data_IF_973921233776
#
_entry.id   IF_973921233776
#
_cell.length_a   1.000
_cell.length_b   1.000
_cell.length_c   1.000
_cell.angle_alpha   90.00
_cell.angle_beta   90.00
_cell.angle_gamma   90.00
#
_symmetry.space_group_name_H-M   'P 1'
#
loop_
_entity.id
_entity.type
_entity.pdbx_description
1 polymer ?
#
# COMPACT_ATOMS: atom_id res chain seq x y z
N UNK A 1 -19.81 -24.33 -19.21
CA UNK A 1 -20.44 -23.60 -18.26
C UNK A 1 -19.71 -24.04 -17.05
N UNK A 2 -19.24 -25.55 -17.00
CA UNK A 2 -18.24 -25.53 -15.79
C UNK A 2 -16.94 -24.75 -16.40
N UNK A 3 -16.50 -24.79 -17.82
CA UNK A 3 -15.31 -24.54 -17.60
C UNK A 3 -14.89 -23.35 -17.20
N UNK A 4 -16.06 -22.43 -17.67
CA UNK A 4 -16.19 -20.98 -17.74
C UNK A 4 -16.36 -20.72 -16.14
N UNK A 5 -16.74 -21.53 -14.79
CA UNK A 5 -16.31 -21.15 -14.01
C UNK A 5 -15.58 -21.07 -13.00
N UNK A 6 -14.65 -22.85 -13.67
CA UNK A 6 -13.28 -22.76 -13.11
C UNK A 6 -12.02 -21.73 -13.47
N UNK A 7 -12.42 -21.12 -14.70
CA UNK A 7 -11.54 -19.62 -15.54
C UNK A 7 -11.88 -18.72 -14.23
N UNK A 8 -13.01 -18.90 -13.70
CA UNK A 8 -13.56 -17.68 -13.06
C UNK A 8 -12.76 -17.63 -11.46
N UNK A 9 -12.80 -19.07 -11.02
CA UNK A 9 -12.47 -19.19 -9.54
C UNK A 9 -10.81 -18.84 -9.53
N UNK A 10 -10.05 -19.55 -10.97
CA UNK A 10 -8.57 -19.28 -11.21
C UNK A 10 -8.48 -17.38 -11.13
N UNK A 11 -9.35 -16.94 -11.40
CA UNK A 11 -9.14 -15.32 -12.40
C UNK A 11 -9.28 -14.38 -10.40
N UNK A 12 -10.53 -14.91 -9.73
CA UNK A 12 -10.24 -14.39 -8.55
C UNK A 12 -9.25 -15.09 -7.43
N UNK A 13 -8.94 -16.10 -7.35
CA UNK A 13 -7.77 -16.93 -6.82
C UNK A 13 -6.57 -15.84 -6.67
N UNK A 14 -5.97 -15.90 -8.50
CA UNK A 14 -4.63 -14.84 -8.71
C UNK A 14 -4.99 -13.65 -8.20
N UNK A 15 -6.32 -12.30 -8.00
CA UNK A 15 -6.51 -11.24 -8.03
C UNK A 15 -6.56 -11.46 -6.34
N UNK A 16 -6.82 -12.40 -5.43
CA UNK A 16 -6.39 -12.53 -4.05
C UNK A 16 -5.09 -12.00 -3.91
N UNK A 17 -4.14 -13.29 -4.59
CA UNK A 17 -3.08 -12.87 -3.92
C UNK A 17 -2.56 -11.77 -4.38
N UNK A 18 -2.47 -11.02 -5.80
CA UNK A 18 -2.28 -9.81 -6.12
C UNK A 18 -2.61 -9.00 -4.86
N UNK A 19 -3.81 -8.79 -4.24
CA UNK A 19 -4.33 -8.30 -3.56
C UNK A 19 -3.71 -8.04 -2.07
N UNK A 20 -2.94 -9.09 -1.92
CA UNK A 20 -2.54 -9.52 -0.36
C UNK A 20 -1.17 -8.66 -0.66
N UNK A 21 -0.31 -9.29 -2.12
CA UNK A 21 0.90 -8.53 -2.27
C UNK A 21 0.67 -7.12 -1.95
N UNK A 22 -0.45 -6.66 -2.64
CA UNK A 22 -0.25 -5.56 -2.78
C UNK A 22 -1.01 -4.33 -1.20
N UNK A 23 -1.05 -4.81 -0.67
CA UNK A 23 -1.40 -4.63 1.22
C UNK A 23 0.11 -4.92 1.93
N UNK A 24 0.64 -5.75 1.68
CA UNK A 24 2.35 -5.88 2.46
C UNK A 24 3.16 -4.43 1.59
N UNK A 25 2.84 -3.99 0.31
CA UNK A 25 3.78 -3.22 -0.01
C UNK A 25 3.45 -1.99 0.24
N UNK A 26 2.05 -1.42 0.45
CA UNK A 26 1.51 -0.83 0.91
C UNK A 26 1.67 0.00 2.16
N UNK A 27 1.70 -1.38 3.56
CA UNK A 27 1.94 -1.05 4.43
C UNK A 27 3.63 -1.28 4.65
N UNK A 28 4.71 -1.51 3.97
CA UNK A 28 6.04 -1.46 3.58
C UNK A 28 6.30 -0.10 3.38
N UNK A 29 5.46 0.64 2.42
CA UNK A 29 5.65 1.84 1.89
C UNK A 29 5.50 3.10 3.12
N UNK A 30 4.30 2.54 3.65
CA UNK A 30 3.58 3.10 5.17
C UNK A 30 5.57 3.29 5.91
N UNK A 31 5.80 2.26 6.86
CA UNK A 31 6.63 2.49 7.17
C UNK A 31 7.93 3.10 6.78
N UNK A 32 8.28 3.20 5.68
CA UNK A 32 9.60 3.78 5.14
C UNK A 32 9.12 5.33 5.21
N UNK A 33 7.97 5.71 4.87
CA UNK A 33 7.07 7.17 4.98
C UNK A 33 7.23 7.60 6.73
N UNK A 34 7.54 6.77 7.42
CA UNK A 34 7.44 7.26 8.90
C UNK A 34 8.82 7.55 9.30
N UNK A 35 9.36 6.54 8.72
CA UNK A 35 11.46 6.56 9.23
C UNK A 35 11.67 7.67 8.64
N UNK A 36 11.33 7.42 7.27
CA UNK A 36 12.05 8.77 6.52
C UNK A 36 11.56 9.89 7.19
N UNK A 37 9.88 10.65 7.11
CA UNK A 37 10.11 11.48 8.83
C UNK A 37 10.74 12.03 10.13
N UNK A 38 10.91 10.56 10.38
CA UNK A 38 11.64 10.61 11.66
C UNK A 38 13.25 11.04 11.49
N UNK A 39 13.19 10.48 10.13
CA UNK A 39 14.70 10.65 10.17
C UNK A 39 15.12 12.25 9.43
N UNK A 40 14.16 12.83 9.28
CA UNK A 40 14.10 14.47 9.43
C UNK A 40 14.21 15.07 7.99
N UNK A 41 13.48 13.72 6.98
CA UNK A 41 12.70 14.40 5.88
C UNK A 41 11.74 15.37 5.72
N UNK A 42 11.42 16.09 4.83
CA UNK A 42 10.32 17.20 4.72
C UNK A 42 8.71 16.80 4.79
N UNK A 43 7.60 16.49 4.49
CA UNK A 43 6.45 16.70 4.13
C UNK A 43 6.76 16.42 2.69
N UNK A 44 7.39 17.62 2.36
CA UNK A 44 7.44 17.66 0.33
C UNK A 44 7.92 17.11 -0.11
N UNK A 45 9.38 16.27 0.45
CA UNK A 45 10.17 15.52 -0.16
C UNK A 45 9.43 14.30 -0.25
N UNK A 46 8.80 13.58 0.73
CA UNK A 46 8.37 12.38 0.75
C UNK A 46 7.20 12.38 -0.15
N UNK A 47 5.89 13.59 0.00
CA UNK A 47 5.02 13.70 -1.61
C UNK A 47 6.02 13.56 -2.66
N UNK A 48 6.86 13.96 -2.65
CA UNK A 48 7.58 14.38 -4.42
C UNK A 48 7.92 12.48 -4.55
N UNK A 49 9.09 11.86 -3.74
CA UNK A 49 9.00 10.55 -3.95
C UNK A 49 7.60 9.24 -3.95
N UNK A 50 6.70 9.99 -3.39
CA UNK A 50 5.50 8.72 -3.55
C UNK A 50 4.46 8.50 -4.05
N UNK A 51 4.16 10.57 -4.70
CA UNK A 51 3.09 10.77 -5.58
C UNK A 51 1.79 11.16 -4.83
N UNK A 52 1.91 10.60 -3.34
CA UNK A 52 1.07 10.75 -2.91
C UNK A 52 0.08 12.29 -1.98
N UNK A 53 -0.94 12.75 -2.33
CA UNK A 53 -1.09 13.60 -2.09
C UNK A 53 -1.24 13.90 -0.47
N UNK A 54 -1.34 15.55 0.54
CA UNK A 54 -1.34 15.53 1.66
C UNK A 54 -2.06 14.61 2.44
N UNK A 55 -3.51 14.48 1.99
CA UNK A 55 -3.95 13.85 2.37
C UNK A 55 -3.97 12.25 2.72
N UNK A 56 -3.05 11.52 0.95
CA UNK A 56 -2.67 9.97 1.16
C UNK A 56 -1.33 9.72 2.18
N UNK A 57 -0.51 10.94 2.29
CA UNK A 57 0.66 10.49 3.21
C UNK A 57 -0.07 10.68 4.90
N UNK A 58 -1.17 11.54 4.64
CA UNK A 58 -1.81 11.48 6.35
C UNK A 58 -2.53 10.32 7.04
N UNK A 59 -3.27 9.27 5.30
CA UNK A 59 -3.46 8.37 6.22
C UNK A 59 -2.67 7.01 6.22
N UNK A 60 -1.63 7.30 5.22
CA UNK A 60 -0.64 6.29 5.44
C UNK A 60 0.12 6.31 6.87
N UNK A 61 0.59 7.27 7.07
CA UNK A 61 1.36 7.45 8.92
C UNK A 61 0.03 7.30 9.71
N UNK A 62 -1.22 7.33 9.46
CA UNK A 62 -2.68 7.17 10.35
C UNK A 62 -2.63 5.57 11.02
N UNK A 63 -2.29 4.80 9.59
CA UNK A 63 -3.00 3.27 9.36
C UNK A 63 -1.78 2.33 10.26
N UNK A 64 -0.68 2.82 10.74
CA UNK A 64 0.56 2.25 11.36
C UNK A 64 -0.05 2.32 12.42
N UNK A 65 0.59 1.24 13.42
CA UNK A 65 -0.14 1.12 15.14
C UNK A 65 1.38 2.61 15.44
N UNK A 66 0.56 3.27 16.38
CA UNK A 66 0.99 4.17 17.10
C UNK A 66 1.95 3.58 18.23
N UNK A 67 3.29 4.59 18.08
CA UNK A 67 4.41 4.00 19.44
C UNK A 67 3.82 4.74 20.44
#
# INVERSE_FOLDING_TARGET
>A
MAETFDELEKAVAALRSVTEEREILIRRRDELIRASLKGGATWVQVQNVTGLSPRGLSLAINRLPKE
#
